data_IF_818223977823
#
_entry.id   IF_818223977823
#
_cell.length_a   1.000
_cell.length_b   1.000
_cell.length_c   1.000
_cell.angle_alpha   90.00
_cell.angle_beta   90.00
_cell.angle_gamma   90.00
#
_symmetry.space_group_name_H-M   'P 1'
#
loop_
_entity.id
_entity.type
_entity.pdbx_description
1 polymer ?
#
# COMPACT_ATOMS: atom_id res chain seq x y z
N UNK A 1 6.26 4.14 5.59
CA UNK A 1 5.18 5.07 5.55
C UNK A 1 5.62 6.88 5.36
N UNK A 2 6.75 6.99 6.45
CA UNK A 2 8.01 8.40 5.82
C UNK A 2 8.37 7.97 4.79
N UNK A 3 9.31 6.72 4.91
CA UNK A 3 10.48 6.45 3.84
C UNK A 3 9.48 6.55 2.23
N UNK A 4 8.58 6.16 2.17
CA UNK A 4 7.60 6.57 0.92
C UNK A 4 7.51 7.36 0.64
N UNK A 5 6.64 8.22 1.88
CA UNK A 5 6.00 9.69 1.23
C UNK A 5 6.95 10.51 1.51
N UNK A 6 8.13 10.46 1.76
CA UNK A 6 9.53 11.47 1.23
C UNK A 6 9.63 11.05 0.06
N UNK A 7 10.29 9.81 0.10
CA UNK A 7 10.22 9.27 -1.89
C UNK A 7 9.62 10.07 -2.55
N UNK A 8 7.95 10.19 -2.47
CA UNK A 8 7.88 10.39 -3.76
C UNK A 8 7.70 11.66 -3.83
N UNK A 9 7.42 12.71 -2.99
CA UNK A 9 7.50 14.33 -2.80
C UNK A 9 8.70 14.74 -3.06
N UNK A 10 9.91 14.24 -2.82
CA UNK A 10 11.23 14.47 -3.31
C UNK A 10 11.31 14.01 -5.25
N UNK A 11 10.22 13.55 -5.35
CA UNK A 11 9.64 13.26 -7.27
C UNK A 11 9.00 14.40 -8.08
N UNK A 12 8.48 15.29 -6.95
CA UNK A 12 7.21 16.31 -7.11
C UNK A 12 6.15 15.39 -7.24
N UNK A 13 5.88 14.71 -6.58
CA UNK A 13 4.68 13.97 -5.88
C UNK A 13 3.87 14.65 -4.80
N UNK A 14 2.62 14.30 -4.98
CA UNK A 14 1.93 14.46 -3.52
C UNK A 14 1.49 12.98 -3.15
N UNK A 15 1.66 13.29 -1.81
CA UNK A 15 1.03 12.09 -1.11
C UNK A 15 0.10 11.77 -0.31
N UNK A 16 -1.29 11.18 -0.46
CA UNK A 16 -2.53 10.65 0.63
C UNK A 16 -2.15 9.68 1.19
N UNK A 17 -2.13 9.90 2.86
CA UNK A 17 -2.27 8.58 3.73
C UNK A 17 -3.06 8.73 4.08
N UNK A 18 -3.44 7.19 4.60
CA UNK A 18 -4.39 6.90 4.91
C UNK A 18 -3.98 6.24 6.70
N UNK A 19 -4.32 6.51 7.40
CA UNK A 19 -4.14 5.97 8.61
C UNK A 19 -5.11 5.17 9.29
N UNK A 20 -4.54 4.58 9.50
CA UNK A 20 -5.31 3.60 10.57
C UNK A 20 -6.37 2.61 9.60
N UNK A 21 -5.66 1.49 9.64
CA UNK A 21 -6.94 -0.29 9.19
C UNK A 21 -8.13 0.08 10.05
N UNK A 22 -7.86 0.44 11.50
CA UNK A 22 -8.82 0.47 12.50
C UNK A 22 -9.72 1.74 11.88
N UNK A 23 -9.66 2.24 11.49
CA UNK A 23 -10.81 3.52 11.21
C UNK A 23 -10.95 3.65 9.84
N UNK A 24 -10.74 3.45 9.18
CA UNK A 24 -10.63 2.96 7.19
C UNK A 24 -11.69 1.50 7.41
N UNK A 25 -12.40 1.94 5.79
CA UNK A 25 -13.89 1.03 6.01
C UNK A 25 -12.99 -0.51 5.84
N UNK A 26 -11.95 -1.02 5.79
CA UNK A 26 -11.71 -2.27 5.96
C UNK A 26 -12.28 -2.76 7.25
N UNK A 27 -12.26 -1.86 8.63
CA UNK A 27 -12.28 -2.38 9.85
C UNK A 27 -14.08 -2.60 9.61
N UNK A 28 -14.89 -2.33 8.92
CA UNK A 28 -15.79 -2.19 8.48
C UNK A 28 -16.64 -3.54 7.99
N UNK A 29 -15.34 -4.46 7.90
CA UNK A 29 -15.86 -5.65 6.54
C UNK A 29 -16.35 -5.66 5.30
N UNK A 30 -15.24 -4.48 4.76
CA UNK A 30 -15.15 -4.35 3.11
C UNK A 30 -13.82 -5.18 2.55
N UNK A 31 -13.73 -5.75 1.75
CA UNK A 31 -12.87 -6.63 1.09
C UNK A 31 -11.70 -5.47 1.03
N UNK A 32 -10.43 -6.12 0.42
CA UNK A 32 -9.46 -5.36 0.14
C UNK A 32 -9.49 -5.28 -1.13
N UNK A 33 -10.01 -6.33 -2.10
CA UNK A 33 -10.40 -6.05 -3.05
C UNK A 33 -11.56 -4.84 -3.88
N UNK A 34 -12.28 -4.63 -3.02
CA UNK A 34 -13.34 -3.54 -3.04
C UNK A 34 -12.76 -2.20 -2.92
N UNK A 35 -11.96 -2.32 -2.07
CA UNK A 35 -10.84 -1.04 -0.78
C UNK A 35 -10.28 -0.47 -2.29
N UNK A 36 -9.47 -1.48 -2.96
CA UNK A 36 -8.23 -1.71 -4.03
C UNK A 36 -8.87 -0.76 -4.78
N UNK A 37 -10.37 -0.74 -5.45
CA UNK A 37 -10.76 -0.19 -6.77
C UNK A 37 -10.93 1.12 -6.15
N UNK A 38 -11.40 1.27 -5.04
CA UNK A 38 -12.27 2.93 -4.51
C UNK A 38 -10.84 3.42 -3.94
N UNK A 39 -9.60 2.81 -3.76
CA UNK A 39 -8.22 3.80 -3.30
C UNK A 39 -7.81 3.87 -4.68
N UNK A 40 -7.27 2.80 -5.69
CA UNK A 40 -6.95 3.31 -7.29
C UNK A 40 -7.54 4.46 -7.68
N UNK A 41 -8.84 4.49 -8.04
CA UNK A 41 -9.41 5.60 -8.51
C UNK A 41 -9.00 7.04 -7.98
N UNK A 42 -8.03 6.96 -6.90
CA UNK A 42 -7.50 8.29 -6.46
C UNK A 42 -6.05 8.65 -6.40
N UNK A 43 -5.37 7.81 -7.08
CA UNK A 43 -4.20 7.97 -6.95
C UNK A 43 -3.68 6.80 -8.05
N UNK A 44 -2.46 7.55 -8.37
CA UNK A 44 -1.49 7.01 -9.79
C UNK A 44 -0.57 5.90 -9.32
N UNK A 45 -0.17 5.32 -8.03
CA UNK A 45 0.20 4.62 -7.37
C UNK A 45 -0.15 4.11 -6.23
N UNK A 46 -0.19 2.81 -5.55
CA UNK A 46 0.11 2.90 -3.99
C UNK A 46 0.91 2.22 -3.51
N UNK A 47 1.33 2.33 -1.99
CA UNK A 47 2.20 2.02 -1.31
C UNK A 47 1.78 1.49 -0.30
N UNK A 48 1.17 -0.55 0.23
CA UNK A 48 0.60 -1.16 1.17
C UNK A 48 1.49 -1.35 2.10
N UNK A 49 1.32 -1.57 2.94
CA UNK A 49 1.56 -2.38 4.58
C UNK A 49 -0.07 -3.10 5.08
N UNK A 50 0.42 -3.98 5.27
CA UNK A 50 -0.63 -4.85 5.98
C UNK A 50 -0.38 -5.75 6.90
N UNK A 51 -0.85 -6.55 7.89
CA UNK A 51 -0.21 -7.30 8.69
C UNK A 51 -0.76 -9.09 8.83
N UNK A 52 -1.32 -8.98 7.73
CA UNK A 52 -1.84 -10.68 6.76
C UNK A 52 -1.13 -10.41 5.85
N UNK A 53 -0.37 -11.95 5.52
CA UNK A 53 0.45 -12.46 4.79
C UNK A 53 -0.56 -12.25 3.11
N UNK A 54 0.05 -12.18 2.24
CA UNK A 54 -1.18 -12.39 0.81
C UNK A 54 -1.41 -11.01 0.96
N UNK A 55 -1.95 -10.36 1.83
CA UNK A 55 -2.83 -9.47 1.25
C UNK A 55 -2.51 -7.96 0.31
N UNK A 56 -1.26 -7.67 0.42
CA UNK A 56 -0.93 -6.80 -0.94
C UNK A 56 -0.90 -7.34 -2.12
N UNK A 57 -0.56 -8.39 -2.05
CA UNK A 57 -1.06 -9.43 -3.92
C UNK A 57 -2.57 -9.58 -3.84
N UNK A 58 -3.43 -9.96 -2.62
CA UNK A 58 -4.88 -9.54 -2.82
C UNK A 58 -5.67 -8.22 -3.15
N UNK A 59 -5.54 -7.27 -2.83
CA UNK A 59 -4.80 -5.98 -2.98
C UNK A 59 -4.77 -5.61 -4.09
N UNK A 60 -3.65 -5.95 -5.13
CA UNK A 60 -2.93 -6.19 -6.31
C UNK A 60 -3.89 -6.41 -6.94
N UNK A 61 -4.66 -7.36 -6.91
CA UNK A 61 -6.01 -8.04 -7.77
C UNK A 61 -6.66 -7.21 -8.72
N UNK A 62 -7.36 -6.19 -7.35
CA UNK A 62 -8.19 -5.08 -7.38
C UNK A 62 -7.92 -3.72 -7.48
N UNK A 63 -6.34 -3.42 -8.13
CA UNK A 63 -6.14 -2.38 -8.49
C UNK A 63 -5.71 -1.79 -9.83
N UNK A 64 -6.24 -0.66 -10.23
CA UNK A 64 -6.16 -0.44 -11.30
C UNK A 64 -4.59 0.76 -11.83
N UNK A 65 -3.75 0.70 -10.39
CA UNK A 65 -2.58 1.87 -10.68
C UNK A 65 -1.75 0.54 -9.87
N UNK A 66 -0.38 0.95 -10.14
CA UNK A 66 0.55 0.25 -9.66
C UNK A 66 0.62 -0.18 -7.76
N UNK A 67 0.95 -1.02 -7.45
CA UNK A 67 1.02 -1.78 -5.75
C UNK A 67 2.20 -1.87 -5.78
N UNK A 68 3.06 -1.33 -4.50
CA UNK A 68 4.27 -1.56 -3.99
C UNK A 68 3.77 -2.13 -2.81
N UNK A 69 4.30 -3.42 -2.36
CA UNK A 69 4.88 -4.01 -1.43
C UNK A 69 5.67 -3.29 -0.06
N UNK A 70 5.31 -2.34 0.73
CA UNK A 70 5.84 -1.98 1.87
C UNK A 70 5.62 -3.07 3.14
N UNK A 71 5.47 -4.04 2.69
CA UNK A 71 5.15 -5.19 3.61
C UNK A 71 3.95 -5.66 3.70
N UNK A 72 3.66 -7.18 3.72
CA UNK A 72 2.14 -8.06 4.22
C UNK A 72 2.60 -8.89 5.13
N UNK A 73 3.05 -8.28 6.08
CA UNK A 73 2.95 -9.50 7.76
C UNK A 73 4.24 -10.30 7.72
N UNK A 74 4.15 -11.20 8.22
CA UNK A 74 5.53 -12.19 8.09
C UNK A 74 6.05 -12.36 6.95
N UNK A 75 5.50 -12.33 5.52
CA UNK A 75 5.54 -12.51 4.36
C UNK A 75 7.14 -11.69 3.94
N UNK A 76 6.11 -11.07 2.86
CA UNK A 76 7.47 -10.09 1.97
C UNK A 76 7.77 -8.47 2.14
N UNK A 77 8.89 -7.93 2.40
CA UNK A 77 9.14 -6.78 2.52
C UNK A 77 10.48 -6.00 1.21
N UNK A 78 10.01 -6.63 0.07
CA UNK A 78 10.96 -6.11 -1.52
C UNK A 78 11.83 -5.09 -1.33
N UNK A 79 10.92 -3.94 -0.48
CA UNK A 79 11.46 -2.66 -0.60
C UNK A 79 12.73 -2.58 0.01
N UNK A 80 12.46 -3.29 1.62
CA UNK A 80 13.60 -3.03 2.20
C UNK A 80 14.81 -4.12 1.79
N UNK A 81 14.48 -5.39 1.19
CA UNK A 81 15.73 -6.13 1.05
C UNK A 81 16.11 -5.81 -0.59
N UNK A 82 15.78 -4.86 -0.92
CA UNK A 82 16.42 -3.91 -2.22
C UNK A 82 17.17 -2.59 -1.73
N UNK A 83 17.20 -1.83 -0.43
CA UNK A 83 17.78 -0.78 0.18
C UNK A 83 18.79 -1.56 0.46
N UNK A 84 18.13 -3.11 1.24
CA UNK A 84 19.60 -3.46 2.16
C UNK A 84 20.78 -4.00 1.17
N UNK A 85 20.90 -3.98 -0.57
CA UNK A 85 21.53 -4.52 -1.21
C UNK A 85 22.30 -3.57 -1.64
N UNK A 86 22.04 -2.05 -1.51
CA UNK A 86 22.75 -0.82 -1.90
C UNK A 86 23.48 -0.18 -1.15
#
# INVERSE_FOLDING_TARGET
RVSFGTAFNLLGGLVRETTGMQSSALAKGESLYDTARVISAYADAVAMRHPDAGSVAEFATGSDVPVINGGDGPNEHPTQALLDLL
#
